data_IF_858570974196
#
_entry.id   IF_858570974196
#
_cell.length_a   1.000
_cell.length_b   1.000
_cell.length_c   1.000
_cell.angle_alpha   90.00
_cell.angle_beta   90.00
_cell.angle_gamma   90.00
#
_symmetry.space_group_name_H-M   'P 1'
#
loop_
_entity.id
_entity.type
_entity.pdbx_description
1 polymer ?
#
# COMPACT_ATOMS: atom_id res chain seq x y z
N UNK A 1 -0.57 -43.17 -51.03
CA UNK A 1 -0.83 -43.31 -49.34
C UNK A 1 0.00 -42.29 -48.69
N UNK A 2 -0.79 -41.15 -48.31
CA UNK A 2 -0.15 -40.14 -47.23
C UNK A 2 0.70 -40.54 -45.71
N UNK A 3 1.52 -40.54 -45.91
CA UNK A 3 2.70 -40.73 -45.06
C UNK A 3 1.94 -39.95 -43.88
N UNK A 4 1.58 -40.37 -42.63
CA UNK A 4 0.53 -39.20 -41.54
C UNK A 4 1.33 -39.12 -40.40
N UNK A 5 2.39 -39.76 -40.61
CA UNK A 5 3.46 -39.79 -39.12
C UNK A 5 4.61 -38.89 -38.91
N UNK A 6 4.87 -38.15 -38.02
CA UNK A 6 5.77 -37.66 -38.05
C UNK A 6 7.09 -38.47 -37.22
N UNK A 7 8.43 -37.90 -36.50
CA UNK A 7 9.19 -38.76 -35.91
C UNK A 7 9.42 -37.60 -35.12
N UNK A 8 9.03 -37.94 -33.50
CA UNK A 8 9.18 -37.19 -32.16
C UNK A 8 9.84 -37.82 -31.54
N UNK A 9 10.73 -36.86 -30.60
CA UNK A 9 11.33 -37.52 -29.47
C UNK A 9 11.31 -37.28 -28.24
N UNK A 10 11.24 -38.82 -27.17
CA UNK A 10 10.30 -38.34 -26.36
C UNK A 10 11.51 -38.07 -24.78
N UNK A 11 10.81 -37.94 -23.73
CA UNK A 11 11.83 -37.10 -22.76
C UNK A 11 13.24 -38.60 -22.56
N UNK A 12 13.23 -39.37 -23.00
CA UNK A 12 14.17 -40.31 -22.64
C UNK A 12 15.08 -40.29 -24.15
N UNK A 13 14.84 -39.40 -25.06
CA UNK A 13 16.18 -39.44 -26.20
C UNK A 13 15.27 -39.90 -27.66
N UNK A 14 14.52 -41.32 -27.28
CA UNK A 14 14.30 -42.20 -28.30
C UNK A 14 13.15 -41.32 -29.02
N UNK A 15 13.07 -42.09 -30.45
CA UNK A 15 12.44 -41.29 -31.74
C UNK A 15 11.10 -42.62 -31.59
N UNK A 16 9.85 -41.48 -31.91
CA UNK A 16 8.74 -42.36 -32.17
C UNK A 16 7.67 -41.69 -33.01
N UNK A 17 6.92 -42.28 -33.61
CA UNK A 17 6.17 -42.01 -34.81
C UNK A 17 4.63 -41.29 -34.30
N UNK A 18 4.73 -40.33 -34.53
CA UNK A 18 3.27 -39.43 -34.27
C UNK A 18 2.14 -38.91 -35.01
N UNK A 19 1.45 -39.45 -35.05
CA UNK A 19 0.22 -38.66 -35.95
C UNK A 19 0.50 -37.11 -36.31
N UNK A 20 0.60 -36.57 -37.63
CA UNK A 20 0.42 -35.40 -37.69
C UNK A 20 -0.29 -34.46 -37.26
N UNK A 21 -2.05 -35.50 -37.19
CA UNK A 21 -2.95 -34.54 -36.62
C UNK A 21 -2.69 -34.11 -35.20
N UNK A 22 -1.66 -35.15 -34.57
CA UNK A 22 -1.51 -34.81 -32.93
C UNK A 22 -0.67 -33.89 -32.89
N UNK A 23 0.09 -34.29 -33.82
CA UNK A 23 1.45 -32.91 -33.69
C UNK A 23 0.69 -31.59 -33.86
N UNK A 24 0.10 -31.17 -34.83
CA UNK A 24 -0.70 -30.11 -34.77
C UNK A 24 -1.99 -29.64 -33.97
N UNK A 25 -2.55 -30.69 -33.25
CA UNK A 25 -3.25 -30.36 -32.23
C UNK A 25 -2.15 -29.65 -31.22
N UNK A 26 -1.42 -30.89 -30.77
CA UNK A 26 -0.34 -29.78 -29.42
C UNK A 26 0.35 -28.76 -29.50
N UNK A 27 1.00 -28.21 -31.12
CA UNK A 27 1.46 -26.82 -31.36
C UNK A 27 0.21 -26.01 -30.88
N UNK A 28 -0.72 -26.12 -31.26
CA UNK A 28 -2.26 -24.82 -31.06
C UNK A 28 -2.36 -24.95 -29.49
N UNK A 29 -3.09 -25.89 -29.18
CA UNK A 29 -3.37 -26.32 -27.59
C UNK A 29 -2.59 -25.20 -26.97
N UNK A 30 -1.48 -25.52 -27.18
CA UNK A 30 -0.06 -24.75 -25.72
C UNK A 30 -0.56 -22.97 -25.73
N UNK A 31 -1.74 -22.39 -26.10
CA UNK A 31 -1.52 -21.28 -26.48
C UNK A 31 -2.77 -20.49 -25.32
N UNK A 32 -3.41 -21.23 -24.75
CA UNK A 32 -4.36 -20.83 -23.28
C UNK A 32 -3.58 -21.03 -22.25
N UNK A 33 -3.04 -22.34 -21.80
CA UNK A 33 -2.37 -22.87 -21.06
C UNK A 33 -1.29 -21.90 -20.66
N UNK A 34 -0.41 -21.46 -21.66
CA UNK A 34 0.25 -19.98 -21.34
C UNK A 34 0.43 -18.64 -20.86
N UNK A 35 -1.08 -18.29 -21.34
CA UNK A 35 -1.56 -16.78 -21.00
C UNK A 35 -1.72 -17.24 -19.68
N UNK A 36 -2.56 -18.42 -19.40
CA UNK A 36 -3.03 -19.08 -17.80
C UNK A 36 -1.54 -19.25 -16.67
N UNK A 37 -0.30 -19.95 -17.17
CA UNK A 37 0.71 -19.91 -16.13
C UNK A 37 1.00 -18.43 -16.49
N UNK A 38 1.08 -17.79 -17.35
CA UNK A 38 1.72 -16.47 -17.04
C UNK A 38 0.54 -15.28 -15.98
N UNK A 39 -0.61 -15.31 -16.39
CA UNK A 39 -1.24 -15.15 -15.15
C UNK A 39 -1.49 -15.33 -13.72
N UNK A 40 -0.82 -16.80 -13.57
CA UNK A 40 -0.65 -17.56 -11.98
C UNK A 40 0.29 -16.63 -11.65
N UNK A 41 1.76 -16.44 -12.30
CA UNK A 41 2.91 -16.03 -11.56
C UNK A 41 2.56 -14.27 -11.52
N UNK A 42 2.03 -14.05 -11.39
CA UNK A 42 1.60 -12.36 -12.01
C UNK A 42 0.39 -12.03 -10.68
N UNK A 43 -0.78 -12.82 -10.88
CA UNK A 43 -1.79 -12.82 -9.88
C UNK A 43 -1.90 -12.41 -8.23
N UNK A 44 -2.38 -11.51 -7.79
CA UNK A 44 -2.16 -10.94 -6.56
C UNK A 44 -3.81 -11.29 -5.88
N UNK A 45 -4.46 -12.55 -5.48
CA UNK A 45 -5.50 -13.18 -4.87
C UNK A 45 -5.49 -12.33 -3.50
N UNK A 46 -6.21 -11.46 -3.60
CA UNK A 46 -6.31 -11.04 -2.08
C UNK A 46 -7.55 -12.15 -1.47
N UNK A 47 -7.18 -12.73 -0.37
CA UNK A 47 -8.82 -13.23 0.78
C UNK A 47 -9.64 -12.53 0.74
N UNK A 48 -10.94 -13.04 0.22
CA UNK A 48 -11.80 -11.80 -0.16
C UNK A 48 -13.63 -13.35 0.05
N UNK A 49 -14.28 -12.28 0.87
CA UNK A 49 -15.33 -13.08 1.22
C UNK A 49 -16.31 -12.88 0.42
N UNK A 50 -15.91 -12.19 -0.57
CA UNK A 50 -16.84 -12.33 -1.60
C UNK A 50 -16.16 -12.83 -3.17
N UNK A 51 -16.98 -13.48 -4.03
CA UNK A 51 -16.01 -14.38 -5.15
C UNK A 51 -16.40 -13.13 -6.36
N UNK A 52 -17.27 -12.27 -6.25
CA UNK A 52 -17.39 -11.73 -7.65
C UNK A 52 -15.64 -10.78 -7.76
N UNK A 53 -15.36 -10.83 -6.53
CA UNK A 53 -14.33 -9.63 -6.74
C UNK A 53 -12.83 -10.26 -7.12
N UNK A 54 -12.89 -11.86 -6.91
CA UNK A 54 -11.95 -12.87 -7.45
C UNK A 54 -12.13 -13.09 -9.21
N UNK A 55 -13.40 -12.98 -9.71
CA UNK A 55 -13.78 -12.95 -10.84
C UNK A 55 -13.08 -11.49 -11.42
N UNK A 56 -13.15 -10.36 -11.32
CA UNK A 56 -13.14 -8.93 -11.72
C UNK A 56 -11.38 -8.78 -11.58
N UNK A 57 -10.26 -9.02 -10.39
CA UNK A 57 -9.05 -9.20 -10.47
C UNK A 57 -8.79 -10.71 -11.21
N UNK A 58 -9.21 -11.04 -11.57
CA UNK A 58 -8.66 -12.12 -12.63
C UNK A 58 -8.94 -11.29 -13.99
N UNK A 59 -10.13 -10.90 -14.14
CA UNK A 59 -10.65 -10.38 -15.34
C UNK A 59 -9.22 -9.05 -15.69
N UNK A 60 -8.62 -8.50 -14.57
CA UNK A 60 -8.18 -7.50 -14.65
C UNK A 60 -6.58 -7.76 -15.39
N UNK A 61 -6.11 -8.92 -14.45
CA UNK A 61 -4.97 -9.43 -14.86
C UNK A 61 -5.09 -10.24 -16.41
N UNK A 62 -6.04 -10.85 -17.00
CA UNK A 62 -6.04 -11.14 -18.07
C UNK A 62 -6.27 -10.45 -19.26
N UNK A 63 -6.28 -8.69 -18.89
CA UNK A 63 -6.85 -7.44 -19.72
C UNK A 63 -5.26 -7.34 -19.69
N UNK A 64 -4.43 -7.02 -18.27
CA UNK A 64 -3.29 -6.48 -19.14
C UNK A 64 -2.28 -7.29 -19.27
N UNK A 65 -2.23 -8.89 -19.26
CA UNK A 65 -1.46 -9.76 -20.39
C UNK A 65 -1.97 -9.60 -21.60
N UNK A 66 -3.43 -9.10 -22.26
CA UNK A 66 -3.96 -8.91 -23.28
C UNK A 66 -3.15 -8.26 -24.33
N UNK A 67 -2.76 -6.88 -23.72
CA UNK A 67 -2.62 -5.50 -23.83
C UNK A 67 -1.27 -5.32 -24.09
N UNK A 68 -0.11 -6.34 -22.76
CA UNK A 68 1.28 -6.23 -23.00
C UNK A 68 1.03 -7.26 -24.36
N UNK A 69 0.49 -8.50 -24.54
CA UNK A 69 0.82 -9.33 -26.00
C UNK A 69 0.68 -8.52 -26.93
N UNK A 70 -0.60 -7.36 -27.49
CA UNK A 70 -0.50 -6.81 -28.42
C UNK A 70 0.54 -5.75 -28.25
N UNK A 71 1.10 -5.14 -27.33
CA UNK A 71 2.03 -4.01 -27.15
C UNK A 71 3.52 -4.78 -27.82
N UNK A 72 3.83 -5.99 -27.72
CA UNK A 72 4.79 -6.88 -28.42
C UNK A 72 4.88 -7.06 -29.36
N UNK A 73 3.65 -7.28 -30.04
CA UNK A 73 3.43 -7.22 -31.77
C UNK A 73 3.72 -5.88 -32.43
N UNK A 74 2.69 -4.83 -31.67
CA UNK A 74 2.73 -3.54 -32.16
C UNK A 74 4.12 -2.71 -32.48
N UNK A 75 4.77 -3.24 -31.69
CA UNK A 75 6.82 -2.37 -31.21
C UNK A 75 7.58 -3.01 -31.89
N UNK A 76 7.19 -4.38 -32.00
CA UNK A 76 8.08 -5.27 -32.04
C UNK A 76 9.39 -5.67 -30.80
N UNK A 77 8.65 -6.20 -30.01
CA UNK A 77 10.14 -5.74 -28.77
C UNK A 77 10.17 -7.32 -28.17
N UNK A 78 10.48 -8.08 -28.76
CA UNK A 78 10.51 -9.51 -28.20
C UNK A 78 11.08 -9.84 -26.62
N UNK A 79 12.18 -8.64 -26.36
CA UNK A 79 12.85 -9.19 -24.78
C UNK A 79 12.29 -7.98 -23.83
N UNK A 80 11.12 -7.54 -24.39
CA UNK A 80 10.33 -6.86 -23.36
C UNK A 80 10.08 -7.68 -22.57
N UNK A 81 9.90 -7.22 -20.91
CA UNK A 81 9.13 -8.42 -20.20
C UNK A 81 8.03 -7.93 -19.44
N UNK A 82 7.22 -8.83 -19.35
CA UNK A 82 5.52 -8.26 -18.82
C UNK A 82 5.46 -7.72 -17.65
N UNK A 83 6.81 -7.91 -16.43
CA UNK A 83 6.83 -7.34 -15.14
C UNK A 83 6.87 -6.08 -15.40
N UNK A 84 8.00 -5.79 -16.35
CA UNK A 84 8.49 -4.10 -16.88
C UNK A 84 7.26 -3.34 -17.09
N UNK A 85 6.72 -4.30 -17.91
CA UNK A 85 5.16 -3.38 -18.96
C UNK A 85 4.27 -3.40 -17.66
N UNK A 86 4.08 -4.30 -17.03
CA UNK A 86 3.03 -3.94 -15.56
C UNK A 86 3.11 -2.72 -14.83
N UNK A 87 4.77 -3.24 -14.14
CA UNK A 87 5.16 -2.16 -13.16
C UNK A 87 4.80 -0.56 -13.98
N UNK A 88 5.23 -0.14 -14.93
CA UNK A 88 4.93 0.85 -15.73
C UNK A 88 3.53 1.45 -15.80
N UNK A 89 2.45 0.26 -16.28
CA UNK A 89 1.12 0.61 -16.27
C UNK A 89 0.19 0.81 -15.02
N UNK A 90 1.00 0.44 -13.58
CA UNK A 90 0.79 0.75 -12.73
C UNK A 90 0.91 1.95 -11.89
N UNK A 91 2.31 1.83 -12.38
CA UNK A 91 2.49 4.34 -12.25
C UNK A 91 2.35 4.85 -12.94
N UNK A 92 1.83 4.63 -13.90
CA UNK A 92 0.98 5.60 -14.95
C UNK A 92 -1.01 5.46 -14.23
N UNK A 93 -1.06 4.48 -14.15
CA UNK A 93 -2.51 4.60 -13.32
C UNK A 93 -3.01 5.32 -11.95
N UNK A 94 -2.03 5.43 -11.33
CA UNK A 94 -1.78 5.68 -9.83
C UNK A 94 -1.14 7.04 -9.51
N UNK A 95 -0.89 7.43 -10.68
CA UNK A 95 0.10 8.87 -11.30
C UNK A 95 1.01 9.24 -10.58
N UNK A 96 2.41 8.11 -10.32
CA UNK A 96 3.70 8.14 -9.86
C UNK A 96 4.56 8.23 -11.01
N UNK A 97 5.68 8.81 -10.78
CA UNK A 97 6.54 9.08 -11.46
C UNK A 97 7.36 8.12 -11.71
N UNK A 98 7.84 7.90 -13.29
CA UNK A 98 8.32 6.59 -13.71
C UNK A 98 9.47 5.57 -12.95
N UNK A 99 10.22 6.91 -12.94
CA UNK A 99 11.98 6.49 -12.07
C UNK A 99 11.67 6.57 -10.64
N UNK A 100 10.06 6.42 -10.02
CA UNK A 100 10.45 6.78 -8.27
C UNK A 100 10.10 4.84 -8.04
N UNK A 101 11.52 4.58 -7.08
CA UNK A 101 11.58 3.15 -6.55
C UNK A 101 10.82 2.70 -5.84
N UNK A 102 10.10 1.93 -5.24
CA UNK A 102 9.13 0.88 -4.31
C UNK A 102 9.55 2.44 -3.19
N UNK A 103 10.71 1.97 -2.57
CA UNK A 103 11.51 2.47 -1.33
C UNK A 103 11.00 3.89 -1.47
N UNK A 104 11.36 5.03 -2.37
CA UNK A 104 10.76 6.22 -2.17
C UNK A 104 9.45 6.40 -2.16
N UNK A 105 8.27 5.95 -2.85
CA UNK A 105 7.34 5.66 -2.81
C UNK A 105 6.78 5.16 -1.40
N UNK A 106 6.84 4.60 -0.62
CA UNK A 106 6.92 4.22 0.73
C UNK A 106 7.24 5.90 1.70
N UNK A 107 8.33 5.90 1.49
CA UNK A 107 8.79 7.00 2.15
C UNK A 107 7.85 8.63 1.68
N UNK A 108 7.54 8.59 0.66
CA UNK A 108 6.73 9.60 0.26
C UNK A 108 5.33 9.31 1.02
N UNK A 109 4.58 8.38 1.30
CA UNK A 109 3.36 8.09 1.66
C UNK A 109 3.45 7.83 3.65
N UNK A 110 4.70 7.33 4.05
CA UNK A 110 5.11 8.01 5.22
C UNK A 110 5.23 9.72 5.89
N UNK A 111 5.53 10.02 4.86
CA UNK A 111 5.22 11.71 5.05
C UNK A 111 4.00 11.94 4.74
N UNK A 112 3.47 11.93 3.84
CA UNK A 112 2.15 12.35 3.58
C UNK A 112 1.44 12.14 4.78
N UNK A 113 1.38 10.47 5.56
CA UNK A 113 0.73 10.35 6.92
C UNK A 113 1.25 10.66 7.91
N UNK A 114 2.31 11.49 8.32
CA UNK A 114 2.90 12.63 9.26
C UNK A 114 1.76 14.01 9.26
N UNK A 115 1.93 14.50 7.45
CA UNK A 115 0.96 15.57 7.34
C UNK A 115 -0.04 15.52 7.45
N UNK A 116 -0.81 14.14 7.66
CA UNK A 116 -2.31 13.89 7.56
C UNK A 116 -2.50 13.51 8.88
N UNK A 117 -1.51 13.07 9.59
CA UNK A 117 -1.68 13.24 11.31
C UNK A 117 -1.54 14.75 12.13
N UNK A 118 -3.01 15.41 11.69
CA UNK A 118 -2.69 16.85 11.98
C UNK A 118 -1.42 17.27 12.49
N UNK A 119 -1.21 18.66 11.84
CA UNK A 119 -0.89 19.83 12.06
C UNK A 119 -2.17 19.97 12.41
N UNK A 120 -2.53 19.59 13.81
CA UNK A 120 -3.41 20.48 14.27
C UNK A 120 -2.37 21.49 14.48
N UNK A 121 -3.51 22.55 14.51
CA UNK A 121 -2.96 24.61 14.38
C UNK A 121 -2.83 24.21 15.99
N UNK A 122 -1.98 23.44 16.37
CA UNK A 122 -1.16 23.64 18.18
C UNK A 122 -0.06 24.48 17.82
N UNK A 123 -0.34 25.90 18.36
CA UNK A 123 1.26 26.78 18.57
C UNK A 123 1.62 26.65 19.20
N UNK A 124 2.27 25.27 19.06
CA UNK A 124 3.47 24.70 19.61
C UNK A 124 3.26 25.05 21.38
N UNK A 125 1.86 24.84 21.71
CA UNK A 125 1.57 24.18 23.27
C UNK A 125 1.31 22.60 23.67
N UNK A 126 2.15 22.05 23.94
CA UNK A 126 2.42 20.68 24.57
C UNK A 126 2.21 20.36 25.74
N UNK A 127 1.70 19.07 25.85
CA UNK A 127 1.21 18.54 27.74
C UNK A 127 2.56 17.80 27.84
N UNK A 128 2.73 18.73 29.21
CA UNK A 128 3.92 18.09 30.25
C UNK A 128 3.16 17.79 31.65
N UNK A 129 3.97 16.40 31.95
CA UNK A 129 3.28 16.22 33.39
C UNK A 129 3.99 17.72 34.31
N UNK A 130 3.17 17.73 35.39
CA UNK A 130 3.93 18.93 35.88
C UNK A 130 5.38 18.14 37.22
N UNK A 131 6.25 19.57 37.15
CA UNK A 131 7.88 18.74 37.84
C UNK A 131 7.46 19.00 39.20
N UNK A 132 8.32 17.45 39.80
CA UNK A 132 8.15 17.05 40.72
C UNK A 132 9.62 18.08 41.41
N UNK A 133 8.83 18.58 42.78
CA UNK A 133 9.92 19.19 43.54
C UNK A 133 11.23 18.41 43.94
N UNK A 134 12.37 18.82 44.23
CA UNK A 134 13.20 17.74 45.17
C UNK A 134 12.41 17.23 46.54
N UNK A 135 12.34 16.20 47.04
CA UNK A 135 12.25 15.24 47.75
C UNK A 135 10.83 15.32 48.07
N UNK A 136 10.21 15.12 46.87
CA UNK A 136 8.92 14.96 47.08
C UNK A 136 8.33 13.96 47.34
N UNK A 137 7.36 13.14 47.81
CA UNK A 137 6.48 12.18 48.53
C UNK A 137 6.20 11.23 47.50
N UNK A 138 5.63 11.92 46.77
CA UNK A 138 4.69 11.22 45.65
C UNK A 138 5.25 11.31 44.19
N UNK A 139 4.52 10.37 44.02
CA UNK A 139 4.84 9.87 42.25
C UNK A 139 4.10 10.98 41.38
N UNK A 140 2.92 11.90 41.28
CA UNK A 140 3.03 12.71 40.55
C UNK A 140 2.42 13.99 41.63
N UNK A 141 2.49 15.49 41.00
CA UNK A 141 2.00 16.69 41.72
C UNK A 141 0.98 17.33 41.29
N UNK A 142 -0.08 17.82 41.85
CA UNK A 142 -1.36 17.64 40.95
C UNK A 142 -1.66 19.48 41.15
N UNK A 143 -2.00 20.19 40.25
CA UNK A 143 -2.27 21.54 40.68
C UNK A 143 -4.15 21.76 40.00
N UNK A 144 -4.67 23.01 40.44
CA UNK A 144 -5.91 23.17 39.96
C UNK A 144 -6.14 23.63 38.55
N UNK A 145 -6.72 23.14 37.63
CA UNK A 145 -6.83 23.68 36.23
C UNK A 145 -7.19 24.83 36.59
N UNK A 146 -6.38 26.03 35.38
CA UNK A 146 -6.68 27.39 35.74
C UNK A 146 -8.44 27.61 35.16
N UNK A 147 -8.81 26.86 33.83
CA UNK A 147 -10.13 27.15 33.00
C UNK A 147 -11.31 26.89 34.36
N UNK A 148 -11.06 25.59 34.81
CA UNK A 148 -11.80 25.07 35.59
C UNK A 148 -12.31 25.67 36.43
N UNK A 149 -11.27 26.59 37.07
CA UNK A 149 -11.45 27.37 38.44
C UNK A 149 -12.17 28.83 38.11
N UNK A 150 -11.55 29.35 36.88
CA UNK A 150 -12.58 30.37 36.51
C UNK A 150 -13.74 29.94 36.22
N UNK A 151 -14.46 28.65 35.76
CA UNK A 151 -15.90 28.16 36.02
C UNK A 151 -16.16 27.94 36.83
N UNK A 152 -15.69 28.33 38.25
CA UNK A 152 -16.08 28.20 39.72
C UNK A 152 -16.10 26.39 39.84
N UNK A 153 -15.83 25.49 38.94
CA UNK A 153 -15.42 24.27 39.15
C UNK A 153 -13.96 23.80 39.68
N UNK A 154 -13.80 22.83 40.48
CA UNK A 154 -12.59 22.45 41.22
C UNK A 154 -12.59 21.17 40.23
N UNK A 155 -11.35 21.06 39.34
CA UNK A 155 -10.75 19.78 39.24
C UNK A 155 -9.32 20.10 39.28
N UNK A 156 -8.63 19.14 39.42
CA UNK A 156 -7.25 18.64 39.94
C UNK A 156 -6.39 18.08 38.32
N UNK A 157 -4.91 18.47 38.23
CA UNK A 157 -4.50 18.27 37.21
C UNK A 157 -2.97 17.93 37.20
N UNK A 158 -2.17 17.03 36.73
CA UNK A 158 -1.04 16.48 36.91
C UNK A 158 -0.60 16.73 35.36
N UNK A 159 -1.18 17.60 35.05
CA UNK A 159 -0.69 18.11 33.40
C UNK A 159 -0.40 19.75 33.39
N UNK A 160 0.89 20.37 32.93
CA UNK A 160 0.40 22.00 32.77
C UNK A 160 1.50 21.97 31.06
N UNK A 161 0.98 23.21 30.39
CA UNK A 161 1.97 23.80 28.72
C UNK A 161 3.68 23.47 29.12
N UNK A 162 3.91 22.57 28.14
CA UNK A 162 5.33 22.82 28.31
C UNK A 162 5.70 24.26 28.14
N UNK A 163 5.37 25.39 27.12
CA UNK A 163 5.64 26.79 26.60
C UNK A 163 5.08 27.43 27.92
N UNK A 164 4.09 27.64 28.11
CA UNK A 164 3.33 28.45 29.40
C UNK A 164 3.19 28.15 30.44
N UNK A 165 3.73 26.76 31.46
CA UNK A 165 3.65 26.29 32.24
C UNK A 165 2.83 26.37 33.27
N UNK A 166 1.35 26.70 32.56
CA UNK A 166 0.02 26.54 32.75
C UNK A 166 -0.18 25.24 32.97
N UNK A 167 -0.88 24.90 34.20
CA UNK A 167 -1.92 23.76 34.09
C UNK A 167 -3.20 23.75 34.29
N UNK A 168 -3.73 22.86 33.02
CA UNK A 168 -5.10 22.86 32.22
C UNK A 168 -5.33 20.86 32.55
N UNK A 169 -6.71 21.22 32.71
CA UNK A 169 -6.70 19.07 32.90
C UNK A 169 -7.04 18.86 30.94
N UNK A 170 -7.21 17.64 30.84
CA UNK A 170 -7.28 17.50 29.50
C UNK A 170 -8.36 17.84 28.65
N UNK A 171 -9.29 18.07 28.95
CA UNK A 171 -10.78 19.09 27.92
C UNK A 171 -10.12 20.22 28.33
N UNK A 172 -9.67 20.73 29.23
CA UNK A 172 -9.73 22.08 28.67
C UNK A 172 -8.25 22.64 27.93
N UNK A 173 -7.46 21.66 27.82
CA UNK A 173 -6.19 22.01 27.34
C UNK A 173 -6.63 22.53 25.69
N UNK A 174 -7.39 21.79 25.33
CA UNK A 174 -7.77 22.00 23.56
C UNK A 174 -8.44 23.49 23.67
N UNK A 175 -9.90 23.53 24.26
CA UNK A 175 -10.30 24.39 24.31
C UNK A 175 -9.52 26.20 24.46
N UNK A 176 -8.87 25.98 25.85
CA UNK A 176 -7.93 27.19 25.98
C UNK A 176 -7.00 27.46 24.97
N UNK A 177 -6.22 27.14 24.56
CA UNK A 177 -5.10 27.15 23.04
C UNK A 177 -6.35 27.37 22.06
N UNK A 178 -6.85 26.77 21.55
CA UNK A 178 -7.87 27.09 20.49
C UNK A 178 -8.90 28.38 20.58
N UNK A 179 -8.72 29.08 21.58
CA UNK A 179 -9.50 30.55 21.77
C UNK A 179 -8.50 31.27 22.24
N UNK A 180 -7.63 31.22 21.88
CA UNK A 180 -6.16 32.70 21.63
C UNK A 180 -5.64 32.78 20.13
N UNK A 181 -6.17 33.27 19.84
CA UNK A 181 -5.27 33.86 19.13
C UNK A 181 -4.11 34.89 19.59
N UNK A 182 -2.60 34.41 19.20
CA UNK A 182 -1.70 35.23 19.54
C UNK A 182 -1.67 36.81 19.91
N UNK A 183 -1.24 37.08 21.21
CA UNK A 183 -0.26 38.30 21.44
C UNK A 183 0.71 38.63 21.16
#
# INVERSE_FOLDING_TARGET
MHNNQLSTKNKYGQEKPKPIKIAKYNEFMSGVDRADQMISYYSCPRKSAKWYKKVIFHLLDVTVWNSFYIYKQHFDCPDFRFKVYRDLRIKDLIKIPKNTTATEFFQLKKNSRKSSRGEDLREGHFEEPIPLPPNYKRQKKFKNCVQCYKQKTRKQTSIQCQKCKVPLCPLCFKDYYAAQPEG
#
